data_IF_128075966489
#
_entry.id   IF_128075966489
#
_cell.length_a   1.000
_cell.length_b   1.000
_cell.length_c   1.000
_cell.angle_alpha   90.00
_cell.angle_beta   90.00
_cell.angle_gamma   90.00
#
_symmetry.space_group_name_H-M   'P 1'
#
loop_
_entity.id
_entity.type
_entity.pdbx_description
1 polymer ?
#
# COMPACT_ATOMS: atom_id res chain seq x y z
N UNK A 1 18.29 14.20 8.78
CA UNK A 1 19.46 13.33 9.74
C UNK A 1 19.64 11.79 8.43
N UNK A 2 20.56 10.94 8.56
CA UNK A 2 21.07 10.30 7.83
C UNK A 2 19.89 9.15 7.03
N UNK A 3 19.01 8.83 8.05
CA UNK A 3 18.39 7.86 7.40
C UNK A 3 16.72 8.61 7.68
N UNK A 4 16.30 9.68 8.14
CA UNK A 4 15.32 10.27 7.48
C UNK A 4 14.63 9.78 6.04
N UNK A 5 15.08 9.38 5.28
CA UNK A 5 14.46 9.14 4.04
C UNK A 5 13.75 7.71 4.13
N UNK A 6 14.22 7.04 4.84
CA UNK A 6 13.72 5.44 5.34
C UNK A 6 12.35 5.98 6.35
N UNK A 7 11.74 6.75 7.20
CA UNK A 7 10.82 7.37 7.84
C UNK A 7 10.19 8.22 6.69
N UNK A 8 10.31 9.00 6.33
CA UNK A 8 10.20 9.81 4.80
C UNK A 8 9.25 8.54 4.05
N UNK A 9 9.93 7.38 3.42
CA UNK A 9 9.17 6.68 2.42
C UNK A 9 8.17 6.04 3.36
N UNK A 10 8.69 5.52 4.81
CA UNK A 10 7.20 4.47 5.53
C UNK A 10 6.10 5.51 5.41
N UNK A 11 6.51 6.94 5.73
CA UNK A 11 5.25 7.35 5.95
C UNK A 11 4.11 7.93 4.32
N UNK A 12 5.38 8.12 3.37
CA UNK A 12 4.43 7.73 1.89
C UNK A 12 3.81 6.37 1.47
N UNK A 13 4.47 5.39 2.13
CA UNK A 13 4.23 3.68 2.08
C UNK A 13 2.91 3.95 2.29
N UNK A 14 2.78 4.06 3.98
CA UNK A 14 1.20 3.92 4.71
C UNK A 14 0.16 4.48 3.57
N UNK A 15 0.19 5.48 3.47
CA UNK A 15 -0.86 6.19 2.52
C UNK A 15 -1.11 5.22 1.23
N UNK A 16 0.10 4.91 0.67
CA UNK A 16 -0.25 4.16 -1.10
C UNK A 16 -1.29 2.78 -0.58
N UNK A 17 -0.67 2.32 0.46
CA UNK A 17 -1.67 0.97 1.41
C UNK A 17 -2.44 1.52 1.46
N UNK A 18 -2.99 2.26 2.28
CA UNK A 18 -4.67 2.21 2.60
C UNK A 18 -5.71 3.38 1.13
N UNK A 19 -4.72 3.79 0.32
CA UNK A 19 -4.88 4.21 -0.83
C UNK A 19 -5.35 3.35 -1.74
N UNK A 20 -4.64 2.14 -1.79
CA UNK A 20 -5.31 0.69 -2.49
C UNK A 20 -6.28 0.21 -1.91
N UNK A 21 -6.49 -0.27 -0.53
CA UNK A 21 -7.57 -0.44 -0.07
C UNK A 21 -9.12 0.56 0.04
N UNK A 22 -8.33 1.52 -0.22
CA UNK A 22 -9.71 2.38 -0.80
C UNK A 22 -10.67 2.62 -2.07
N UNK A 23 -9.80 1.89 -2.91
CA UNK A 23 -10.25 0.92 -3.85
C UNK A 23 -11.14 0.19 -3.99
N UNK A 24 -11.27 -0.59 -3.09
CA UNK A 24 -11.80 -2.24 -3.11
C UNK A 24 -13.46 -1.35 -2.97
N UNK A 25 -14.40 -2.23 -2.59
CA UNK A 25 -15.64 -2.47 -1.85
C UNK A 25 -15.97 -3.81 -0.75
N UNK A 26 -16.35 -3.56 0.13
CA UNK A 26 -16.66 -4.82 1.24
C UNK A 26 -16.65 -5.79 0.36
N UNK A 27 -17.82 -5.89 -0.40
CA UNK A 27 -18.56 -7.33 -1.56
C UNK A 27 -17.03 -7.73 -1.92
N UNK A 28 -15.78 -7.41 -2.96
CA UNK A 28 -14.69 -7.11 -3.07
C UNK A 28 -13.47 -8.41 -2.43
N UNK A 29 -13.83 -8.43 -1.07
CA UNK A 29 -12.86 -8.60 0.04
C UNK A 29 -12.79 -10.30 -0.25
N UNK A 30 -13.48 -10.76 -0.44
CA UNK A 30 -13.19 -12.35 -0.65
C UNK A 30 -13.09 -12.82 -2.28
N UNK A 31 -12.96 -12.13 -2.78
CA UNK A 31 -12.82 -12.17 -4.36
C UNK A 31 -11.35 -13.01 -4.78
N UNK A 32 -11.41 -13.73 -5.54
CA UNK A 32 -10.20 -14.78 -6.04
C UNK A 32 -9.94 -14.72 -7.67
N UNK A 33 -8.98 -14.45 -8.18
CA UNK A 33 -8.54 -14.48 -9.54
C UNK A 33 -8.97 -15.94 -10.17
N UNK A 34 -8.89 -16.80 -9.21
CA UNK A 34 -9.18 -18.10 -9.25
C UNK A 34 -10.06 -18.61 -8.57
N UNK A 35 -11.47 -18.90 -7.82
CA UNK A 35 -11.68 -19.74 -6.79
C UNK A 35 -10.96 -21.00 -6.42
N UNK A 36 -10.50 -22.44 -7.28
CA UNK A 36 -10.09 -22.90 -6.98
C UNK A 36 -8.73 -23.05 -6.20
N UNK A 37 -7.80 -21.78 -6.82
CA UNK A 37 -6.11 -21.76 -6.11
C UNK A 37 -6.26 -21.45 -4.79
N UNK A 38 -5.70 -22.36 -4.04
CA UNK A 38 -5.40 -22.60 -2.22
C UNK A 38 -3.61 -21.50 -2.31
N UNK A 39 -3.27 -21.00 -3.35
CA UNK A 39 -2.60 -20.35 -3.17
C UNK A 39 -2.02 -19.20 -2.85
N UNK A 40 -3.46 -18.66 -3.51
CA UNK A 40 -3.60 -17.01 -3.82
C UNK A 40 -4.13 -16.37 -2.55
N UNK A 41 -3.86 -15.42 -2.27
CA UNK A 41 -4.58 -14.47 -1.13
C UNK A 41 -5.82 -13.49 -1.84
N UNK A 42 -6.83 -13.09 -1.25
CA UNK A 42 -8.12 -12.56 -1.77
C UNK A 42 -7.47 -11.36 -1.28
N UNK A 43 -8.51 -9.80 -0.94
CA UNK A 43 -8.16 -9.11 -0.42
C UNK A 43 -8.14 -8.78 0.83
N UNK A 44 -9.65 -9.45 1.55
CA UNK A 44 -9.35 -9.48 3.13
C UNK A 44 -8.20 -9.96 3.56
N UNK A 45 -7.28 -11.30 3.07
CA UNK A 45 -6.13 -11.89 3.64
C UNK A 45 -5.42 -10.90 3.44
N UNK A 46 -4.78 -9.98 2.24
CA UNK A 46 -3.84 -9.34 1.92
C UNK A 46 -3.63 -7.98 3.18
N UNK A 47 -4.87 -7.75 3.53
CA UNK A 47 -5.17 -6.66 4.76
C UNK A 47 -4.84 -7.62 6.13
N UNK A 48 -5.15 -8.46 6.48
CA UNK A 48 -4.37 -9.08 7.64
C UNK A 48 -3.53 -9.51 7.72
N UNK A 49 -2.76 -10.27 6.29
CA UNK A 49 -1.09 -10.34 6.92
C UNK A 49 -0.72 -9.30 6.66
N UNK A 50 -1.13 -7.96 6.07
CA UNK A 50 -0.20 -6.53 5.97
C UNK A 50 -0.37 -5.87 7.59
N UNK A 51 -1.53 -6.19 8.21
CA UNK A 51 -1.45 -5.84 9.47
C UNK A 51 -0.46 -6.42 10.45
N UNK A 52 -1.16 -7.99 10.64
CA UNK A 52 -0.24 -9.31 11.59
C UNK A 52 1.37 -9.04 11.33
N UNK A 53 1.49 -8.58 10.07
CA UNK A 53 3.51 -8.89 9.20
C UNK A 53 3.93 -7.78 9.38
N UNK A 54 3.36 -6.64 9.75
CA UNK A 54 3.77 -5.38 9.92
C UNK A 54 3.73 -5.12 11.72
N UNK A 55 2.87 -5.06 12.06
CA UNK A 55 3.26 -5.68 13.43
C UNK A 55 4.29 -6.53 14.49
N UNK A 56 4.03 -7.66 13.72
CA UNK A 56 5.19 -8.50 14.27
C UNK A 56 6.47 -7.95 13.87
N UNK A 57 7.05 -7.60 12.81
CA UNK A 57 7.76 -6.80 12.62
C UNK A 57 8.29 -5.76 13.07
N UNK A 58 7.59 -4.98 13.71
CA UNK A 58 8.07 -3.80 14.44
C UNK A 58 7.69 -3.97 15.87
N UNK A 59 6.94 -5.56 16.68
CA UNK A 59 7.28 -5.19 17.86
C UNK A 59 8.89 -6.08 18.30
N UNK A 60 9.10 -7.08 17.07
CA UNK A 60 10.11 -8.21 17.25
C UNK A 60 11.42 -7.65 16.94
N UNK A 61 11.55 -6.79 15.39
CA UNK A 61 12.44 -6.06 14.96
C UNK A 61 12.97 -5.27 15.37
N UNK A 62 12.33 -4.07 15.17
CA UNK A 62 12.41 -2.90 16.12
C UNK A 62 11.75 -2.64 17.30
N UNK A 63 11.24 -3.03 18.21
CA UNK A 63 10.80 -2.91 19.62
C UNK A 63 10.16 -2.03 19.59
N UNK A 64 9.20 -1.80 18.72
CA UNK A 64 8.20 -0.66 18.77
C UNK A 64 7.03 -1.47 18.69
N UNK A 65 6.12 -1.63 19.99
CA UNK A 65 5.05 -1.91 20.28
C UNK A 65 3.73 -0.90 20.52
N UNK A 66 2.89 -0.65 19.86
CA UNK A 66 1.65 0.41 19.39
C UNK A 66 0.45 -0.11 20.71
N UNK A 67 0.56 -0.94 21.37
CA UNK A 67 -0.17 -1.49 22.21
C UNK A 67 -1.77 -1.61 22.40
N UNK A 68 -1.92 -1.69 21.01
CA UNK A 68 -3.24 -2.31 20.23
C UNK A 68 -3.39 -3.73 19.55
N UNK A 69 -4.43 -4.57 19.43
CA UNK A 69 -4.37 -5.25 18.21
C UNK A 69 -4.14 -4.92 16.86
N UNK A 70 -3.49 -5.59 15.44
CA UNK A 70 -3.16 -5.19 15.10
C UNK A 70 -4.27 -5.19 13.93
N UNK A 71 -5.40 -6.44 14.39
CA UNK A 71 -6.75 -5.74 13.50
C UNK A 71 -7.69 -5.18 13.95
N UNK A 72 -8.91 -4.93 12.91
CA UNK A 72 -10.08 -4.45 13.37
C UNK A 72 -10.65 -5.81 13.83
N UNK A 73 -11.51 -4.78 15.22
CA UNK A 73 -12.64 -6.33 15.27
C UNK A 73 -13.90 -6.38 14.51
N UNK A 74 -14.14 -5.73 13.44
CA UNK A 74 -14.89 -6.14 12.07
C UNK A 74 -14.08 -6.12 11.41
N UNK A 75 -13.62 -7.01 10.28
CA UNK A 75 -13.12 -7.19 9.50
C UNK A 75 -13.65 -6.87 8.29
N UNK A 76 -14.14 -5.47 7.93
CA UNK A 76 -15.02 -4.88 7.02
C UNK A 76 -13.76 -3.68 6.54
N UNK A 77 -13.86 -3.63 4.75
CA UNK A 77 -12.23 -2.47 4.31
C UNK A 77 -12.49 -1.00 5.36
N UNK A 78 -13.34 -0.49 5.78
CA UNK A 78 -12.85 0.98 6.36
C UNK A 78 -12.57 0.90 7.74
N UNK A 79 -13.04 -0.17 8.63
CA UNK A 79 -12.39 -0.85 9.71
C UNK A 79 -10.78 -0.91 9.66
N UNK A 80 -10.25 -2.10 8.51
CA UNK A 80 -8.36 -2.12 8.40
C UNK A 80 -8.40 -0.94 8.03
N UNK A 81 -8.75 -0.02 7.21
CA UNK A 81 -7.95 1.27 7.61
C UNK A 81 -7.81 1.93 7.95
N UNK A 82 -9.10 2.19 9.02
CA UNK A 82 -9.01 2.67 10.37
C UNK A 82 -8.28 2.57 11.17
N UNK A 83 -7.78 1.14 11.25
CA UNK A 83 -6.97 0.08 12.54
C UNK A 83 -5.46 0.63 11.84
N UNK A 84 -4.91 0.36 10.32
CA UNK A 84 -3.73 0.16 9.91
C UNK A 84 -3.24 2.06 10.14
N UNK A 85 -4.22 2.70 9.77
CA UNK A 85 -3.51 4.35 9.81
C UNK A 85 -3.65 4.63 11.65
N UNK A 86 -4.33 4.52 12.19
CA UNK A 86 -3.68 4.63 13.26
C UNK A 86 -2.23 3.79 13.87
N UNK A 87 -2.43 2.55 13.89
CA UNK A 87 -1.08 1.78 14.42
C UNK A 87 -0.05 1.99 14.10
N UNK A 88 -0.22 2.43 12.42
CA UNK A 88 1.31 3.05 11.20
C UNK A 88 1.45 4.66 11.78
N UNK A 89 0.54 5.43 12.19
CA UNK A 89 0.88 6.28 12.56
C UNK A 89 1.73 6.28 14.07
N UNK A 90 1.49 5.51 15.13
CA UNK A 90 1.88 5.19 16.02
C UNK A 90 3.46 4.84 16.00
N UNK A 91 3.51 4.24 14.98
CA UNK A 91 4.85 3.50 14.34
C UNK A 91 5.67 4.58 14.01
N UNK A 92 5.30 5.28 13.31
CA UNK A 92 6.16 6.53 12.29
C UNK A 92 6.45 7.68 13.63
N UNK A 93 5.54 7.58 14.32
CA UNK A 93 6.20 8.57 15.40
C UNK A 93 7.11 8.35 16.14
N UNK A 94 7.15 6.99 16.72
CA UNK A 94 8.69 6.61 17.37
C UNK A 94 9.71 6.05 16.34
N UNK A 95 9.18 6.07 15.09
CA UNK A 95 10.72 6.41 13.92
C UNK A 95 11.18 7.04 13.73
N UNK A 96 10.33 8.85 13.92
CA UNK A 96 11.48 10.11 13.92
C UNK A 96 11.86 10.29 14.84
N UNK A 97 11.42 9.54 16.53
CA UNK A 97 12.76 10.03 17.16
C UNK A 97 14.00 9.15 17.31
N UNK A 98 14.30 8.35 16.40
CA UNK A 98 15.54 7.42 16.66
C UNK A 98 16.72 7.79 15.69
N UNK A 99 17.62 7.46 16.67
CA UNK A 99 18.87 8.24 16.06
C UNK A 99 19.60 7.36 15.55
N UNK A 100 20.95 7.16 14.87
CA UNK A 100 22.44 6.87 13.88
C UNK A 100 22.46 5.58 14.89
N UNK A 101 22.42 5.72 15.95
CA UNK A 101 22.77 4.74 16.36
C UNK A 101 21.95 3.33 16.96
N UNK A 102 20.78 3.78 16.76
CA UNK A 102 19.49 2.62 17.06
C UNK A 102 19.34 2.10 15.43
N UNK A 103 19.35 2.83 14.48
CA UNK A 103 19.22 2.74 12.98
C UNK A 103 20.41 1.52 12.52
N UNK A 104 21.65 1.35 13.06
CA UNK A 104 22.82 0.69 12.39
C UNK A 104 22.60 -0.41 13.46
N UNK A 105 22.09 -0.78 14.54
CA UNK A 105 21.99 -1.73 15.40
C UNK A 105 21.50 -3.07 14.61
N UNK A 106 22.15 -3.92 14.83
CA UNK A 106 21.85 -5.31 14.55
C UNK A 106 21.21 -6.08 15.41
N UNK A 107 20.11 -6.21 14.62
CA UNK A 107 19.01 -7.39 15.37
C UNK A 107 18.45 -8.32 14.43
N UNK A 108 17.97 -9.73 15.39
CA UNK A 108 17.83 -10.94 14.82
C UNK A 108 16.63 -10.65 13.80
N UNK A 109 17.16 -11.20 12.62
CA UNK A 109 15.97 -10.88 11.56
C UNK A 109 15.78 -12.60 10.85
N UNK A 110 14.89 -13.59 11.25
CA UNK A 110 15.08 -14.81 11.83
C UNK A 110 16.21 -15.51 11.67
N UNK A 111 16.61 -16.35 11.28
CA UNK A 111 18.05 -17.08 10.95
C UNK A 111 19.24 -16.02 11.09
N UNK A 112 18.94 -15.15 11.01
CA UNK A 112 20.49 -13.91 10.76
C UNK A 112 20.04 -12.56 11.35
N UNK A 113 21.48 -12.37 11.65
CA UNK A 113 21.78 -10.96 11.99
C UNK A 113 21.44 -9.65 10.68
N UNK A 114 20.65 -8.94 10.81
CA UNK A 114 20.78 -7.34 10.31
C UNK A 114 20.55 -6.32 10.78
N UNK A 115 21.28 -5.15 10.20
CA UNK A 115 21.15 -3.43 10.22
C UNK A 115 19.22 -3.25 10.57
N UNK A 116 18.81 -2.75 11.62
CA UNK A 116 17.58 -2.09 11.46
C UNK A 116 17.09 -0.93 9.98
N UNK A 117 18.24 -0.59 9.36
CA UNK A 117 18.11 0.26 8.13
C UNK A 117 17.94 -1.04 7.00
N UNK A 118 18.42 -1.74 7.04
CA UNK A 118 18.22 -3.00 6.41
C UNK A 118 17.27 -3.63 5.95
N UNK A 119 16.36 -3.97 7.40
CA UNK A 119 14.69 -4.72 7.91
C UNK A 119 14.38 -3.87 7.55
N UNK A 120 14.12 -2.63 7.44
CA UNK A 120 13.60 -1.32 7.35
C UNK A 120 12.85 -1.22 5.47
N UNK A 121 14.15 -1.40 4.68
CA UNK A 121 14.49 -1.30 3.31
C UNK A 121 13.36 -2.77 2.94
N UNK A 122 13.28 -4.11 4.02
CA UNK A 122 12.89 -4.66 3.25
C UNK A 122 11.19 -5.23 3.55
N UNK A 123 10.74 -4.45 4.57
CA UNK A 123 9.53 -4.30 5.41
C UNK A 123 8.84 -3.37 4.32
N UNK A 124 9.21 -2.10 3.77
CA UNK A 124 8.66 -1.07 2.57
C UNK A 124 8.75 -2.29 1.45
N UNK A 125 9.83 -2.82 0.79
CA UNK A 125 9.56 -3.89 -0.40
C UNK A 125 8.51 -4.89 -0.56
N UNK A 126 8.16 -5.41 0.67
CA UNK A 126 7.42 -6.49 1.09
C UNK A 126 6.43 -5.60 1.51
N UNK A 127 5.47 -4.50 1.60
CA UNK A 127 4.64 -3.90 1.80
C UNK A 127 4.06 -3.26 0.28
N UNK A 128 5.12 -3.15 -0.45
CA UNK A 128 5.01 -2.57 -2.03
C UNK A 128 4.67 -3.93 -3.01
N UNK A 129 5.28 -4.99 -2.63
CA UNK A 129 5.07 -6.47 -3.63
C UNK A 129 3.69 -6.96 -3.34
N UNK A 130 2.92 -6.95 -1.77
CA UNK A 130 1.80 -7.15 -1.51
C UNK A 130 0.70 -6.51 -2.06
N UNK A 131 1.07 -4.97 -2.08
CA UNK A 131 -0.01 -3.58 -2.95
C UNK A 131 0.13 -3.82 -4.43
N UNK A 132 1.08 -4.37 -5.00
CA UNK A 132 1.15 -4.35 -6.05
C UNK A 132 0.08 -5.84 -6.37
N UNK A 133 -0.01 -6.93 -6.00
CA UNK A 133 -0.69 -7.99 -6.31
C UNK A 133 -2.12 -7.42 -5.93
N UNK A 134 -2.43 -6.43 -4.50
CA UNK A 134 -3.80 -6.45 -4.46
C UNK A 134 -4.52 -5.42 -5.85
N UNK A 135 -3.37 -4.62 -6.51
CA UNK A 135 -3.56 -3.77 -7.56
C UNK A 135 -3.65 -4.27 -8.69
N UNK A 136 -3.21 -5.85 -9.53
CA UNK A 136 -3.86 -6.41 -10.14
C UNK A 136 -5.08 -7.29 -10.03
N UNK A 137 -5.63 -7.31 -8.88
CA UNK A 137 -7.19 -7.89 -8.12
C UNK A 137 -8.29 -6.83 -8.65
N UNK A 138 -7.61 -5.87 -8.23
CA UNK A 138 -8.72 -4.29 -8.47
C UNK A 138 -8.79 -4.32 -9.79
N UNK A 139 -7.80 -4.34 -10.77
CA UNK A 139 -7.74 -4.65 -12.32
C UNK A 139 -8.89 -5.17 -12.63
N UNK A 140 -8.87 -6.93 -12.31
CA UNK A 140 -9.77 -8.27 -12.39
C UNK A 140 -11.32 -7.60 -12.14
N UNK A 141 -11.18 -7.07 -10.60
CA UNK A 141 -12.52 -6.29 -10.52
C UNK A 141 -13.36 -5.41 -11.30
N UNK A 142 -11.94 -4.50 -12.18
CA UNK A 142 -12.43 -3.46 -12.87
C UNK A 142 -12.89 -2.52 -12.27
N UNK A 143 -12.11 -2.13 -11.27
CA UNK A 143 -12.56 -1.26 -10.36
C UNK A 143 -11.23 0.19 -10.89
N UNK A 144 -11.90 1.21 -10.35
CA UNK A 144 -10.59 2.46 -10.44
C UNK A 144 -9.33 2.32 -9.92
N UNK A 145 -7.93 2.68 -10.83
CA UNK A 145 -6.84 2.47 -10.06
C UNK A 145 -6.15 3.49 -10.11
N UNK A 146 -5.85 4.51 -8.79
CA UNK A 146 -5.39 5.78 -9.10
C UNK A 146 -3.88 5.43 -8.67
N UNK A 147 -3.07 6.66 -9.23
CA UNK A 147 -1.50 6.26 -8.74
C UNK A 147 -1.34 6.40 -7.60
N UNK A 148 -0.15 5.50 -7.28
CA UNK A 148 0.31 5.05 -6.47
C UNK A 148 1.97 5.32 -6.30
N UNK A 149 2.96 4.92 -7.56
CA UNK A 149 4.25 5.46 -7.85
C UNK A 149 4.42 6.54 -8.87
N UNK A 150 3.57 6.66 -9.49
CA UNK A 150 3.34 7.31 -10.71
C UNK A 150 1.95 6.89 -11.58
N UNK A 151 1.52 7.76 -12.92
CA UNK A 151 0.26 7.62 -13.57
C UNK A 151 0.19 6.52 -13.72
N UNK A 152 -1.13 5.71 -13.55
CA UNK A 152 -2.06 4.60 -13.98
C UNK A 152 -2.73 4.75 -15.50
N UNK A 153 -3.13 3.51 -16.04
CA UNK A 153 -4.48 3.71 -17.27
C UNK A 153 -5.18 4.40 -16.87
N UNK A 154 -5.39 4.73 -15.71
CA UNK A 154 -7.15 5.34 -15.48
C UNK A 154 -6.75 7.11 -15.35
N UNK A 155 -5.65 7.08 -15.11
CA UNK A 155 -5.26 8.78 -14.76
C UNK A 155 -4.83 9.43 -16.28
N UNK A 156 -5.24 8.81 -16.91
CA UNK A 156 -5.23 9.07 -18.78
C UNK A 156 -3.59 8.69 -19.59
N UNK A 157 -3.19 7.68 -18.92
CA UNK A 157 -2.35 6.41 -19.70
C UNK A 157 -1.23 6.88 -18.82
N UNK A 158 -0.31 6.58 -19.66
CA UNK A 158 1.12 6.19 -19.71
C UNK A 158 1.93 7.84 -19.39
N UNK A 159 2.81 8.09 -18.66
CA UNK A 159 3.67 9.06 -18.29
C UNK A 159 4.10 10.12 -19.88
N UNK A 160 4.54 9.12 -20.80
CA UNK A 160 4.73 9.06 -21.90
C UNK A 160 4.22 10.46 -22.84
N UNK A 161 2.81 10.05 -22.64
CA UNK A 161 1.51 10.87 -23.22
C UNK A 161 1.26 11.72 -22.14
N UNK A 162 1.82 12.57 -21.10
CA UNK A 162 1.24 13.28 -20.51
C UNK A 162 -0.25 13.16 -19.10
N UNK A 163 0.27 11.66 -19.07
CA UNK A 163 -0.69 10.87 -17.88
C UNK A 163 -0.35 11.46 -16.33
N UNK A 164 -1.55 11.67 -15.85
CA UNK A 164 -1.54 12.94 -14.99
C UNK A 164 -1.13 12.03 -13.37
N UNK A 165 -0.29 12.31 -12.53
CA UNK A 165 -0.34 12.13 -11.10
C UNK A 165 -1.33 11.67 -10.54
N UNK A 166 -2.68 11.24 -10.18
CA UNK A 166 -4.25 11.68 -9.01
C UNK A 166 -4.15 10.04 -8.32
N UNK A 167 -3.69 11.08 -7.00
CA UNK A 167 -3.99 10.12 -6.26
C UNK A 167 -5.24 10.18 -5.24
N UNK A 168 -5.94 9.11 -4.76
CA UNK A 168 -7.61 8.86 -4.65
C UNK A 168 -7.98 9.89 -3.46
N UNK A 169 -6.55 10.16 -2.30
CA UNK A 169 -6.98 11.40 -1.60
C UNK A 169 -5.21 11.57 -1.61
N UNK A 170 -5.52 13.26 -0.38
CA UNK A 170 -4.40 13.66 -0.25
C UNK A 170 -2.97 13.62 0.73
N UNK A 171 -4.26 12.89 1.61
CA UNK A 171 -3.49 12.41 3.65
C UNK A 171 -4.43 11.72 3.69
N UNK A 172 -3.83 10.96 4.85
CA UNK A 172 -4.50 10.09 5.20
C UNK A 172 -5.76 10.41 6.28
N UNK A 173 -5.86 11.55 6.29
CA UNK A 173 -6.79 12.07 7.44
C UNK A 173 -7.96 12.76 6.34
N UNK A 174 -7.79 13.23 5.35
CA UNK A 174 -8.99 13.46 4.04
C UNK A 174 -9.04 11.89 3.65
N UNK A 175 -8.44 10.72 3.59
CA UNK A 175 -8.71 9.50 3.24
C UNK A 175 -9.83 8.78 4.27
N UNK A 176 -9.75 9.36 5.55
CA UNK A 176 -10.50 8.52 6.32
C UNK A 176 -11.55 9.82 6.57
N UNK A 177 -11.84 10.80 6.26
CA UNK A 177 -13.32 11.72 6.26
C UNK A 177 -13.48 11.53 4.93
N UNK A 178 -13.52 11.37 3.88
CA UNK A 178 -13.95 10.80 2.85
C UNK A 178 -14.23 9.34 2.52
N UNK A 179 -13.52 8.48 3.50
CA UNK A 179 -13.85 6.90 2.76
C UNK A 179 -15.58 7.11 4.11
N UNK A 180 -15.44 7.75 5.46
CA UNK A 180 -16.62 7.57 6.42
C UNK A 180 -17.69 8.21 5.87
N UNK A 181 -17.72 9.34 4.64
CA UNK A 181 -18.57 9.47 3.59
C UNK A 181 -18.97 8.48 2.44
N UNK A 182 -18.54 7.51 2.27
CA UNK A 182 -18.98 6.93 1.14
C UNK A 182 -17.88 7.22 -0.20
N UNK A 183 -17.35 7.41 -0.10
CA UNK A 183 -16.16 7.58 -0.65
C UNK A 183 -15.92 9.10 -1.35
N UNK A 184 -15.08 9.98 -1.04
CA UNK A 184 -14.58 11.30 -1.76
C UNK A 184 -13.35 11.16 -2.58
N UNK A 185 -13.12 10.54 -3.62
CA UNK A 185 -12.28 10.21 -4.05
C UNK A 185 -11.72 11.13 -5.33
N UNK A 186 -10.52 12.08 -5.64
CA UNK A 186 -10.33 12.73 -7.04
C UNK A 186 -11.14 12.35 -8.20
N UNK A 187 -11.05 12.69 -8.76
CA UNK A 187 -11.91 12.70 -9.88
C UNK A 187 -10.86 12.00 -11.10
N UNK A 188 -10.89 10.85 -11.63
CA UNK A 188 -10.41 10.41 -12.76
C UNK A 188 -10.63 10.92 -14.01
N UNK A 189 -9.67 11.23 -15.46
CA UNK A 189 -9.89 11.25 -16.61
C UNK A 189 -10.19 10.04 -17.21
N UNK A 190 -10.16 9.02 -16.92
CA UNK A 190 -10.28 7.56 -17.16
C UNK A 190 -8.87 6.99 -18.43
N UNK A 191 -9.00 6.04 -19.12
CA UNK A 191 -8.16 5.76 -20.17
C UNK A 191 -7.91 7.19 -20.97
N UNK A 192 -6.22 7.26 -21.01
CA UNK A 192 -6.23 8.00 -22.30
C UNK A 192 -6.46 7.64 -23.94
N UNK A 193 -6.23 8.67 -24.23
CA UNK A 193 -6.82 8.04 -26.47
C UNK A 193 -5.50 7.30 -26.78
N UNK A 194 -4.63 7.29 -26.11
CA UNK A 194 -3.04 6.14 -26.39
C UNK A 194 -3.38 4.70 -26.16
N UNK A 195 -2.27 3.65 -26.32
CA UNK A 195 -2.64 2.70 -25.87
C UNK A 195 -1.07 2.72 -24.83
N UNK A 196 -1.38 1.72 -23.54
CA UNK A 196 -0.81 1.46 -22.27
C UNK A 196 0.13 0.66 -23.06
N UNK A 197 1.31 1.48 -23.69
CA UNK A 197 2.41 0.63 -24.11
C UNK A 197 3.70 1.99 -24.33
N UNK A 198 4.84 1.65 -23.65
CA UNK A 198 6.18 2.40 -23.91
C UNK A 198 6.49 1.84 -25.58
N UNK A 199 6.03 0.99 -26.18
CA UNK A 199 6.48 0.23 -27.43
C UNK A 199 6.41 1.38 -28.96
N UNK A 200 7.36 1.90 -29.23
CA UNK A 200 7.90 3.21 -30.52
C UNK A 200 6.36 2.54 -31.17
N UNK A 201 6.10 1.25 -31.87
CA UNK A 201 5.31 1.11 -33.33
C UNK A 201 4.31 0.14 -33.29
N UNK A 202 3.29 0.89 -32.04
CA UNK A 202 2.17 0.12 -31.31
C UNK A 202 1.29 0.23 -32.91
N UNK A 203 1.20 -0.73 -34.05
CA UNK A 203 0.28 -0.42 -34.92
C UNK A 203 -1.01 -1.00 -34.39
N UNK A 204 -2.28 -0.94 -33.78
CA UNK A 204 -3.61 -1.56 -33.30
C UNK A 204 -4.22 -2.31 -34.17
N UNK A 205 -3.57 -2.36 -35.55
CA UNK A 205 -4.00 -3.49 -36.73
C UNK A 205 -3.04 -4.61 -36.55
N UNK A 206 -2.65 -5.40 -35.65
CA UNK A 206 -2.27 -6.61 -35.27
C UNK A 206 -2.76 -7.52 -35.44
N UNK A 207 -4.67 -7.49 -36.34
CA UNK A 207 -5.53 -8.17 -36.66
C UNK A 207 -5.79 -7.68 -38.33
#
# INVERSE_FOLDING_TARGET
MEYNFLVDTYDTERIKTLSVWSMFMDDDLLFRPDSNDRRDRNPLEHMVHQCMSEDKWFCNMFGIDVGAPPLPEKEIRFEFIKRYAEDSEKRLTILREKNKTWWEQEVSFFETKRTRTWIMVRRIAHTAYHRGEQTAILRMLKREIYSIYGPTADTGGLPQNNALTIYAYPDIKSLIAGESKGGLKANLPGPGNKPCTERPDFNLNGK
#
